data_IF_096909199020
#
_entry.id   IF_096909199020
#
_cell.length_a   1.000
_cell.length_b   1.000
_cell.length_c   1.000
_cell.angle_alpha   90.00
_cell.angle_beta   90.00
_cell.angle_gamma   90.00
#
_symmetry.space_group_name_H-M   'P 1'
#
loop_
_entity.id
_entity.type
_entity.pdbx_description
1 polymer ?
#
# COMPACT_ATOMS: atom_id res chain seq x y z
N UNK A 1 -2.57 -13.51 -17.17
CA UNK A 1 -1.72 -13.36 -17.17
C UNK A 1 -2.01 -12.47 -15.83
N UNK A 2 -0.73 -13.00 -14.51
CA UNK A 2 -0.92 -11.90 -13.16
C UNK A 2 -0.08 -10.63 -13.15
N UNK A 3 -0.84 -9.50 -13.92
CA UNK A 3 -0.68 -8.21 -13.68
C UNK A 3 0.56 -7.83 -12.74
N UNK A 4 1.39 -6.42 -12.73
CA UNK A 4 2.65 -6.51 -11.67
C UNK A 4 0.94 -5.13 -11.11
N UNK A 5 1.53 -5.43 -9.65
CA UNK A 5 0.50 -4.75 -8.91
C UNK A 5 1.17 -3.91 -7.60
N UNK A 6 1.00 -2.49 -7.75
CA UNK A 6 1.79 -2.03 -6.92
C UNK A 6 1.48 -2.10 -5.50
N UNK A 7 2.22 -1.92 -4.44
CA UNK A 7 1.71 -2.50 -3.36
C UNK A 7 2.74 -1.22 -1.86
N UNK A 8 2.07 -0.78 -0.90
CA UNK A 8 1.97 -0.01 0.05
C UNK A 8 2.39 -0.49 0.91
N UNK A 9 3.51 -0.66 2.30
CA UNK A 9 3.71 -0.52 3.43
C UNK A 9 3.88 0.47 4.05
N UNK A 10 3.08 0.71 5.20
CA UNK A 10 3.13 1.90 6.15
C UNK A 10 3.32 1.80 7.41
N UNK A 11 4.60 2.33 8.21
CA UNK A 11 5.39 2.22 9.30
C UNK A 11 4.93 2.88 10.28
N UNK A 12 3.51 2.61 10.95
CA UNK A 12 3.78 3.44 12.08
C UNK A 12 4.67 3.87 12.68
N UNK A 13 5.34 5.24 13.49
CA UNK A 13 5.90 5.47 14.90
C UNK A 13 4.85 5.07 15.90
N UNK A 14 5.79 4.83 16.97
CA UNK A 14 4.98 4.30 18.33
C UNK A 14 4.78 5.32 18.83
N UNK A 15 3.40 5.62 19.24
CA UNK A 15 2.67 7.09 19.23
C UNK A 15 2.70 6.93 20.92
N UNK A 16 3.48 7.73 22.22
CA UNK A 16 3.70 7.64 23.33
C UNK A 16 2.20 7.72 24.29
N UNK A 17 1.18 8.25 23.50
CA UNK A 17 -0.27 8.51 23.84
C UNK A 17 -1.24 7.26 23.96
N UNK A 18 -1.94 6.53 24.29
CA UNK A 18 -2.00 5.09 23.98
C UNK A 18 -2.91 5.13 22.94
N UNK A 19 -2.67 3.82 22.69
CA UNK A 19 -3.59 3.03 21.54
C UNK A 19 -4.18 3.34 20.52
N UNK A 20 -3.38 4.62 19.91
CA UNK A 20 -4.30 4.75 18.69
C UNK A 20 -4.10 3.60 17.28
N UNK A 21 -5.61 3.17 17.65
CA UNK A 21 -6.31 2.50 17.10
C UNK A 21 -5.67 2.13 15.47
N UNK A 22 -5.59 1.06 15.25
CA UNK A 22 -5.32 0.53 13.89
C UNK A 22 -5.65 1.10 12.72
N UNK A 23 -6.67 1.96 13.11
CA UNK A 23 -8.16 2.17 12.13
C UNK A 23 -7.73 3.48 11.01
N UNK A 24 -6.97 4.15 11.52
CA UNK A 24 -6.97 5.52 10.77
C UNK A 24 -6.46 5.60 9.12
N UNK A 25 -6.02 4.34 8.67
CA UNK A 25 -5.60 5.02 7.02
C UNK A 25 -5.97 3.62 6.24
N UNK A 26 -6.47 4.07 5.32
CA UNK A 26 -7.65 2.92 4.43
C UNK A 26 -6.63 3.35 3.02
N UNK A 27 -6.93 2.02 2.09
CA UNK A 27 -6.30 2.14 0.98
C UNK A 27 -6.88 3.42 -0.09
N UNK A 28 -8.29 3.83 -0.06
CA UNK A 28 -8.87 4.36 -0.54
C UNK A 28 -8.52 5.88 -0.59
N UNK A 29 -8.11 6.12 1.09
CA UNK A 29 -7.78 7.53 0.98
C UNK A 29 -6.14 7.72 0.52
N UNK A 30 -5.59 6.63 0.56
CA UNK A 30 -3.61 6.73 0.26
C UNK A 30 -4.04 6.91 -1.62
N UNK A 31 -4.70 5.79 -1.81
CA UNK A 31 -5.24 6.14 -3.59
C UNK A 31 -5.60 7.53 -3.76
N UNK A 32 -6.39 7.73 -2.99
CA UNK A 32 -6.81 9.15 -3.27
C UNK A 32 -5.80 10.62 -3.17
N UNK A 33 -5.40 10.59 -2.11
CA UNK A 33 -4.28 11.44 -1.88
C UNK A 33 -3.29 11.55 -3.06
N UNK A 34 -2.78 9.99 -3.22
CA UNK A 34 -1.74 9.87 -4.44
C UNK A 34 -2.34 10.51 -5.87
N UNK A 35 -3.70 10.35 -6.16
CA UNK A 35 -4.40 10.93 -7.54
C UNK A 35 -4.40 11.90 -7.49
N UNK A 36 -4.89 12.98 -6.68
CA UNK A 36 -5.12 14.11 -6.29
C UNK A 36 -3.78 14.78 -6.16
N UNK A 37 -3.23 14.73 -4.55
CA UNK A 37 -2.36 15.38 -4.13
C UNK A 37 -1.04 14.90 -4.94
N UNK A 38 -0.59 14.18 -5.25
CA UNK A 38 0.79 13.57 -5.67
C UNK A 38 0.63 13.39 -7.71
N UNK A 39 -1.00 13.53 -8.07
CA UNK A 39 -1.23 13.93 -9.23
C UNK A 39 -0.70 12.33 -10.02
N UNK A 40 -0.83 11.21 -9.31
CA UNK A 40 -0.17 9.85 -10.37
C UNK A 40 -1.29 9.12 -10.31
N UNK A 41 -1.14 8.68 -12.16
CA UNK A 41 -1.85 8.08 -12.87
C UNK A 41 -2.37 6.74 -12.19
N UNK A 42 -3.55 6.43 -12.36
CA UNK A 42 -4.42 5.31 -11.97
C UNK A 42 -3.25 3.98 -11.88
N UNK A 43 -2.92 4.14 -13.06
CA UNK A 43 -2.12 2.45 -13.09
C UNK A 43 -0.80 2.53 -11.95
N UNK A 44 -0.26 3.88 -11.42
CA UNK A 44 0.84 3.41 -10.45
C UNK A 44 0.06 4.06 -8.86
N UNK A 45 -1.29 4.01 -8.84
CA UNK A 45 -2.02 3.89 -7.30
C UNK A 45 -1.69 2.31 -6.92
N UNK A 46 -1.91 2.11 -5.32
CA UNK A 46 -1.62 1.55 -5.16
C UNK A 46 -2.56 0.53 -4.66
N UNK A 47 -2.47 -0.96 -4.88
CA UNK A 47 -3.33 -2.10 -5.21
C UNK A 47 -3.68 -2.91 -3.76
N UNK A 48 -2.56 -2.87 -2.97
CA UNK A 48 -2.52 -3.33 -1.82
C UNK A 48 -1.93 -2.49 -0.75
N UNK A 49 -2.40 -2.66 0.06
CA UNK A 49 -1.81 -1.79 1.67
C UNK A 49 -1.53 -2.29 2.99
N UNK A 50 -0.89 -2.28 3.38
CA UNK A 50 -0.53 -3.03 4.63
C UNK A 50 -0.13 -1.94 5.42
N UNK A 51 -0.82 -1.75 6.98
CA UNK A 51 0.04 -0.66 7.79
C UNK A 51 -0.20 -1.81 9.58
N UNK A 52 1.66 -1.58 9.90
CA UNK A 52 1.76 -2.05 10.96
C UNK A 52 2.71 -1.19 11.90
N UNK A 53 3.01 -1.64 13.44
CA UNK A 53 3.97 -0.77 14.02
C UNK A 53 5.44 -0.80 13.52
N UNK A 54 5.98 0.51 13.95
CA UNK A 54 7.30 0.24 13.05
C UNK A 54 8.49 -1.05 14.02
N UNK A 55 8.08 -0.88 14.71
CA UNK A 55 8.67 -2.42 16.19
C UNK A 55 8.70 -3.38 15.97
N UNK A 56 7.02 -3.57 14.91
CA UNK A 56 7.31 -5.43 14.70
C UNK A 56 8.15 -5.20 12.72
N UNK A 57 8.46 -4.51 12.43
CA UNK A 57 9.51 -4.78 11.02
C UNK A 57 10.35 -5.27 11.33
N UNK A 58 10.67 -6.70 10.36
CA UNK A 58 11.88 -7.31 10.36
C UNK A 58 12.69 -7.26 9.15
N UNK A 59 12.26 -6.09 8.30
CA UNK A 59 12.84 -6.25 6.99
C UNK A 59 13.71 -5.14 6.79
N UNK A 60 14.57 -4.83 7.38
CA UNK A 60 15.92 -4.53 7.67
C UNK A 60 17.09 -5.07 7.64
N UNK A 61 18.11 -4.76 6.80
CA UNK A 61 19.57 -5.17 7.13
C UNK A 61 20.65 -4.51 8.66
N UNK A 62 21.43 -5.02 8.56
CA UNK A 62 22.44 -4.50 9.78
C UNK A 62 22.27 -2.64 10.10
N UNK A 63 22.54 -2.45 8.91
CA UNK A 63 22.66 -0.84 8.41
C UNK A 63 21.23 0.16 8.00
N UNK A 64 20.24 -0.57 8.50
CA UNK A 64 18.97 -0.10 8.59
C UNK A 64 18.13 0.57 7.84
N UNK A 65 18.90 -0.70 6.11
CA UNK A 65 18.78 -0.38 4.96
C UNK A 65 17.68 -1.44 4.67
N UNK A 66 16.70 -0.80 4.17
CA UNK A 66 15.27 -2.21 3.63
C UNK A 66 15.37 -2.74 2.80
N UNK A 67 14.87 -4.38 2.78
CA UNK A 67 14.97 -5.09 1.90
C UNK A 67 13.68 -5.87 1.45
N UNK A 68 13.71 -5.04 -0.02
CA UNK A 68 12.75 -5.17 -0.67
C UNK A 68 11.75 -6.95 -1.11
N UNK A 69 13.27 -7.49 -1.16
CA UNK A 69 12.66 -8.86 -1.44
C UNK A 69 12.35 -9.49 0.08
N UNK A 70 12.40 -8.88 0.95
CA UNK A 70 12.22 -9.32 2.24
C UNK A 70 10.82 -9.09 2.48
N UNK A 71 10.65 -7.44 2.00
CA UNK A 71 9.41 -7.21 2.51
C UNK A 71 8.62 -7.65 1.54
N UNK A 72 8.51 -8.18 0.42
CA UNK A 72 7.61 -8.60 -0.18
C UNK A 72 7.08 -10.12 0.18
N UNK A 73 8.51 -10.84 0.15
CA UNK A 73 7.74 -12.08 1.02
C UNK A 73 7.59 -12.56 2.05
N UNK A 74 7.53 -11.28 3.10
CA UNK A 74 7.68 -11.53 4.78
C UNK A 74 5.90 -10.80 4.58
N UNK A 75 5.38 -9.85 4.00
CA UNK A 75 4.56 -9.06 4.19
C UNK A 75 3.38 -8.66 3.20
N UNK A 76 3.99 -9.47 2.34
CA UNK A 76 2.66 -9.49 0.55
C UNK A 76 2.90 -10.70 0.11
N UNK A 77 2.94 -12.05 1.00
CA UNK A 77 2.57 -13.05 0.27
C UNK A 77 0.92 -13.50 -0.24
N UNK A 78 1.03 -13.92 -1.80
CA UNK A 78 -0.33 -13.87 -2.27
C UNK A 78 -1.38 -14.76 -1.20
N UNK A 79 -0.62 -15.69 -0.40
CA UNK A 79 -2.05 -16.56 0.75
C UNK A 79 -2.24 -15.75 1.70
N UNK A 80 -1.46 -14.77 1.70
CA UNK A 80 -2.14 -13.48 3.10
C UNK A 80 -2.71 -12.08 2.29
N UNK A 81 -3.13 -12.12 1.11
CA UNK A 81 -4.19 -11.40 0.65
C UNK A 81 -5.28 -11.06 1.17
N UNK A 82 -6.13 -12.47 1.97
CA UNK A 82 -7.49 -12.57 2.27
C UNK A 82 -7.29 -12.52 3.77
N UNK A 83 -6.40 -11.79 4.38
CA UNK A 83 -6.25 -11.48 5.85
C UNK A 83 -6.64 -10.05 6.29
N UNK A 84 -7.28 -9.82 7.22
CA UNK A 84 -7.56 -8.67 7.95
C UNK A 84 -6.61 -7.62 7.52
N UNK A 85 -5.41 -7.81 7.91
CA UNK A 85 -4.43 -6.68 8.02
C UNK A 85 -4.18 -6.43 6.22
N UNK A 86 -4.43 -7.04 5.42
CA UNK A 86 -4.04 -6.47 4.15
C UNK A 86 -5.31 -6.06 3.16
N UNK A 87 -5.60 -4.79 3.24
CA UNK A 87 -5.93 -3.85 2.27
C UNK A 87 -5.95 -4.26 0.57
N UNK A 88 -7.22 -5.01 -0.19
CA UNK A 88 -6.95 -4.87 -1.74
C UNK A 88 -7.87 -4.53 -2.32
N UNK A 89 -7.02 -3.51 -3.19
CA UNK A 89 -8.10 -3.18 -3.96
C UNK A 89 -8.31 -3.79 -5.23
N UNK A 90 -9.20 -4.57 -5.87
CA UNK A 90 -9.46 -5.10 -7.53
C UNK A 90 -9.92 -3.76 -7.99
N UNK A 91 -9.72 -3.62 -9.57
CA UNK A 91 -9.59 -2.88 -10.35
C UNK A 91 -10.85 -2.72 -11.03
N UNK A 92 -11.80 -3.50 -11.22
CA UNK A 92 -12.71 -3.71 -12.08
C UNK A 92 -14.26 -2.27 -11.54
N UNK A 93 -14.56 -1.72 -10.61
CA UNK A 93 -15.96 -1.56 -10.38
C UNK A 93 -15.69 -0.26 -9.83
N UNK A 94 -14.86 0.73 -9.37
CA UNK A 94 -15.04 1.74 -8.57
C UNK A 94 -14.65 3.38 -9.48
N UNK A 95 -15.43 3.76 -9.43
CA UNK A 95 -15.18 4.91 -10.03
C UNK A 95 -14.42 5.90 -9.30
N UNK A 96 -12.97 6.08 -9.66
CA UNK A 96 -12.11 6.67 -8.64
C UNK A 96 -11.53 7.90 -9.58
N UNK A 97 -11.58 9.04 -8.93
CA UNK A 97 -10.77 10.51 -9.31
C UNK A 97 -9.79 9.97 -10.48
N UNK A 98 -9.85 9.79 -11.67
CA UNK A 98 -8.60 9.00 -12.05
C UNK A 98 -9.51 8.85 -13.97
N UNK A 99 -10.09 9.61 -14.36
CA UNK A 99 -10.30 9.47 -16.05
C UNK A 99 -9.69 10.45 -16.86
N UNK A 100 -8.44 10.87 -16.16
CA UNK A 100 -7.47 11.96 -16.99
C UNK A 100 -7.34 10.85 -18.37
N UNK A 101 -6.67 11.66 -19.40
CA UNK A 101 -6.25 11.53 -21.01
C UNK A 101 -4.83 10.75 -20.36
N UNK A 102 -4.10 11.03 -19.43
CA UNK A 102 -3.60 10.39 -18.69
C UNK A 102 -3.17 9.08 -18.00
N UNK A 103 -4.44 9.01 -17.23
CA UNK A 103 -4.29 7.76 -16.45
C UNK A 103 -4.52 5.99 -16.96
N UNK A 104 -4.48 6.21 -17.96
CA UNK A 104 -4.20 4.37 -19.05
C UNK A 104 -2.85 4.83 -19.42
N UNK A 105 -2.11 3.56 -19.42
CA UNK A 105 -0.93 3.61 -19.79
C UNK A 105 -0.34 3.95 -21.16
N UNK A 106 0.46 4.20 -21.72
CA UNK A 106 1.03 4.73 -22.63
C UNK A 106 1.08 2.89 -23.88
N UNK A 107 0.45 2.89 -24.38
CA UNK A 107 0.37 1.63 -25.37
C UNK A 107 1.57 1.26 -25.86
#
# INVERSE_FOLDING_TARGET
>A
MLGQRITSLILRKPTHEGEASLAGLSLADLRWWLAVEKGLPAFKLSALLRVMPADEFAAITGNRKLLKKKITSMYFKPKDWDRTDVQVWDFPMEKFPGDRAWDREPI
#
